data_IF_025266333404
#
_entry.id   IF_025266333404
#
_cell.length_a   1.000
_cell.length_b   1.000
_cell.length_c   1.000
_cell.angle_alpha   90.00
_cell.angle_beta   90.00
_cell.angle_gamma   90.00
#
_symmetry.space_group_name_H-M   'P 1'
#
loop_
_entity.id
_entity.type
_entity.pdbx_description
1 polymer ?
2 non-polymer ?
3 water ?
#
# COMPACT_ATOMS: atom_id res chain seq x y z
N UNK A 2 5.58 8.71 10.33
CA UNK A 2 4.71 9.02 9.16
C UNK A 2 5.43 8.57 7.88
N UNK A 3 5.78 7.28 7.80
CA UNK A 3 6.53 6.77 6.61
C UNK A 3 6.29 5.27 6.48
N UNK A 4 6.71 4.69 5.35
CA UNK A 4 6.57 3.23 5.16
C UNK A 4 5.18 2.73 5.52
N UNK A 5 4.17 3.12 4.75
CA UNK A 5 2.79 2.60 4.99
C UNK A 5 2.42 1.63 3.86
N UNK A 6 2.12 0.37 4.21
CA UNK A 6 1.70 -0.62 3.20
C UNK A 6 0.30 -1.11 3.56
N UNK A 7 -0.70 -0.81 2.73
CA UNK A 7 -2.10 -1.20 3.02
C UNK A 7 -2.43 -2.53 2.35
N UNK A 8 -3.17 -3.41 3.03
CA UNK A 8 -3.57 -4.70 2.48
C UNK A 8 -5.09 -4.79 2.52
N UNK A 9 -5.71 -4.86 1.33
CA UNK A 9 -7.16 -4.81 1.18
C UNK A 9 -7.61 -6.05 0.41
N UNK A 10 -8.92 -6.28 0.41
CA UNK A 10 -9.46 -7.49 -0.21
C UNK A 10 -9.35 -7.39 -1.72
N UNK A 11 -8.98 -8.50 -2.34
CA UNK A 11 -8.88 -8.59 -3.79
C UNK A 11 -10.20 -9.06 -4.38
N UNK A 12 -10.59 -8.44 -5.49
CA UNK A 12 -11.74 -8.91 -6.24
C UNK A 12 -11.48 -10.26 -6.92
N UNK A 13 -12.50 -10.71 -7.67
CA UNK A 13 -12.48 -12.05 -8.26
C UNK A 13 -11.34 -12.22 -9.27
N UNK A 14 -10.87 -11.13 -9.88
CA UNK A 14 -9.75 -11.21 -10.82
C UNK A 14 -8.38 -11.19 -10.14
N UNK A 15 -8.32 -11.14 -8.81
CA UNK A 15 -7.04 -11.18 -8.12
C UNK A 15 -6.31 -9.85 -7.99
N UNK A 16 -6.68 -8.86 -8.82
CA UNK A 16 -6.01 -7.57 -8.87
C UNK A 16 -6.89 -6.43 -8.40
N UNK A 17 -8.10 -6.33 -8.95
CA UNK A 17 -8.98 -5.22 -8.66
C UNK A 17 -9.47 -5.29 -7.21
N UNK A 18 -10.10 -4.20 -6.78
CA UNK A 18 -10.54 -4.08 -5.39
C UNK A 18 -11.75 -4.98 -5.17
N UNK A 19 -11.67 -5.81 -4.13
CA UNK A 19 -12.78 -6.66 -3.73
C UNK A 19 -13.80 -5.93 -2.88
N UNK A 20 -14.90 -6.62 -2.59
CA UNK A 20 -15.92 -6.03 -1.73
C UNK A 20 -15.48 -6.17 -0.29
N UNK A 21 -15.36 -5.04 0.38
CA UNK A 21 -14.97 -5.00 1.79
C UNK A 21 -15.10 -3.56 2.26
N UNK A 22 -16.16 -3.22 2.99
CA UNK A 22 -16.31 -1.85 3.47
C UNK A 22 -15.19 -1.41 4.39
N UNK A 23 -14.58 -2.35 5.12
CA UNK A 23 -13.50 -2.01 6.05
C UNK A 23 -12.21 -1.71 5.31
N UNK A 24 -11.92 -2.46 4.25
CA UNK A 24 -10.83 -2.12 3.33
C UNK A 24 -10.99 -0.70 2.78
N UNK A 25 -12.19 -0.35 2.34
CA UNK A 25 -12.38 0.97 1.72
C UNK A 25 -12.31 2.08 2.77
N UNK A 26 -12.82 1.83 3.97
CA UNK A 26 -12.63 2.73 5.10
C UNK A 26 -11.18 3.16 5.24
N UNK A 27 -10.28 2.18 5.43
CA UNK A 27 -8.86 2.48 5.62
C UNK A 27 -8.25 3.12 4.40
N UNK A 28 -8.65 2.66 3.21
CA UNK A 28 -8.17 3.25 1.97
C UNK A 28 -8.55 4.73 1.92
N UNK A 29 -9.79 5.06 2.29
CA UNK A 29 -10.21 6.45 2.30
C UNK A 29 -9.43 7.27 3.32
N UNK A 30 -9.23 6.74 4.53
CA UNK A 30 -8.50 7.50 5.54
C UNK A 30 -7.11 7.85 5.03
N UNK A 31 -6.38 6.84 4.56
CA UNK A 31 -5.01 7.08 4.09
C UNK A 31 -4.98 8.10 2.96
N UNK A 32 -5.92 7.99 2.01
CA UNK A 32 -6.00 8.96 0.93
C UNK A 32 -6.30 10.36 1.46
N UNK A 33 -7.29 10.47 2.34
CA UNK A 33 -7.68 11.78 2.86
C UNK A 33 -6.60 12.39 3.74
N UNK A 34 -5.68 11.59 4.28
CA UNK A 34 -4.56 12.14 5.03
C UNK A 34 -3.52 12.80 4.13
N UNK A 35 -3.52 12.47 2.84
CA UNK A 35 -2.45 12.95 1.99
C UNK A 35 -1.09 12.33 2.25
N UNK A 36 -1.06 11.19 2.95
CA UNK A 36 0.21 10.53 3.23
C UNK A 36 0.62 9.66 2.05
N UNK A 37 1.93 9.39 1.95
CA UNK A 37 2.44 8.47 0.94
C UNK A 37 2.25 7.05 1.44
N UNK A 38 1.55 6.23 0.66
CA UNK A 38 1.29 4.85 1.03
C UNK A 38 1.15 4.01 -0.23
N UNK A 39 1.42 2.72 -0.10
CA UNK A 39 1.11 1.75 -1.15
C UNK A 39 -0.08 0.91 -0.70
N UNK A 40 -0.73 0.27 -1.67
CA UNK A 40 -1.88 -0.58 -1.39
C UNK A 40 -1.72 -1.86 -2.21
N UNK A 41 -2.09 -2.99 -1.61
CA UNK A 41 -2.00 -4.29 -2.24
C UNK A 41 -3.31 -5.03 -2.01
N UNK A 42 -3.84 -5.64 -3.06
CA UNK A 42 -5.02 -6.47 -2.96
C UNK A 42 -4.58 -7.91 -2.76
N UNK A 43 -5.17 -8.58 -1.78
CA UNK A 43 -4.83 -9.96 -1.46
C UNK A 43 -6.12 -10.70 -1.16
N UNK A 44 -6.03 -12.03 -1.03
CA UNK A 44 -7.21 -12.84 -0.78
C UNK A 44 -7.92 -12.41 0.51
N UNK A 45 -7.18 -12.32 1.62
CA UNK A 45 -7.72 -11.92 2.92
C UNK A 45 -8.77 -12.89 3.44
N UNK A 46 -9.72 -13.29 2.59
CA UNK A 46 -10.73 -14.26 2.96
C UNK A 46 -11.74 -13.69 3.94
N UNK A 47 -11.75 -14.24 5.16
CA UNK A 47 -12.56 -13.70 6.24
C UNK A 47 -11.81 -12.69 7.09
N UNK A 48 -10.51 -12.48 6.84
CA UNK A 48 -9.65 -11.64 7.66
C UNK A 48 -9.91 -10.17 7.38
N UNK A 49 -9.70 -9.31 8.37
CA UNK A 49 -9.87 -7.88 8.14
C UNK A 49 -8.72 -7.31 7.34
N UNK A 50 -8.91 -6.19 6.66
CA UNK A 50 -7.76 -5.47 6.10
C UNK A 50 -6.83 -5.01 7.21
N UNK A 51 -5.59 -4.73 6.84
CA UNK A 51 -4.60 -4.28 7.81
C UNK A 51 -3.52 -3.52 7.06
N UNK A 52 -2.63 -2.89 7.82
CA UNK A 52 -1.52 -2.17 7.25
C UNK A 52 -0.27 -2.39 8.08
N UNK A 53 0.87 -2.10 7.46
CA UNK A 53 2.14 -2.02 8.17
C UNK A 53 2.61 -0.58 8.16
N UNK A 54 3.13 -0.13 9.28
CA UNK A 54 3.68 1.21 9.44
C UNK A 54 5.13 1.07 9.84
N UNK A 55 6.03 1.54 8.98
CA UNK A 55 7.47 1.33 9.12
C UNK A 55 7.82 -0.14 9.35
N UNK A 56 7.05 -1.03 8.72
CA UNK A 56 7.32 -2.45 8.81
C UNK A 56 6.69 -3.16 9.99
N UNK A 57 5.89 -2.47 10.80
CA UNK A 57 5.20 -3.06 11.93
C UNK A 57 3.72 -3.20 11.60
N UNK A 58 3.18 -4.41 11.79
CA UNK A 58 1.80 -4.68 11.43
C UNK A 58 0.86 -3.99 12.42
N UNK A 59 -0.16 -3.32 11.90
CA UNK A 59 -1.24 -2.77 12.71
C UNK A 59 -2.53 -3.51 12.35
N UNK A 60 -3.22 -4.04 13.35
CA UNK A 60 -4.44 -4.81 13.11
C UNK A 60 -5.62 -4.20 13.87
N UNK A 61 -6.82 -4.60 13.45
CA UNK A 61 -8.12 -4.13 13.94
C UNK A 61 -8.44 -2.75 13.37
N UNK A 62 -9.49 -2.68 12.55
CA UNK A 62 -9.73 -1.48 11.75
C UNK A 62 -9.96 -0.28 12.64
N UNK A 63 -10.68 -0.46 13.75
CA UNK A 63 -10.93 0.69 14.62
C UNK A 63 -9.65 1.16 15.29
N UNK A 64 -8.79 0.22 15.70
CA UNK A 64 -7.49 0.58 16.27
C UNK A 64 -6.59 1.21 15.22
N UNK A 65 -6.63 0.69 13.99
CA UNK A 65 -5.90 1.31 12.88
C UNK A 65 -6.36 2.74 12.67
N UNK A 66 -7.67 2.99 12.79
CA UNK A 66 -8.17 4.34 12.61
C UNK A 66 -7.62 5.28 13.67
N UNK A 67 -7.63 4.86 14.93
CA UNK A 67 -7.07 5.70 15.99
C UNK A 67 -5.57 5.91 15.80
N UNK A 68 -4.85 4.86 15.43
CA UNK A 68 -3.41 4.99 15.21
C UNK A 68 -3.10 5.99 14.09
N UNK A 69 -3.86 5.93 12.99
CA UNK A 69 -3.60 6.84 11.89
C UNK A 69 -3.91 8.28 12.29
N UNK A 70 -5.03 8.50 12.99
CA UNK A 70 -5.41 9.84 13.39
C UNK A 70 -4.47 10.42 14.43
N UNK A 71 -3.78 9.57 15.18
CA UNK A 71 -2.85 10.04 16.20
C UNK A 71 -1.43 10.18 15.68
N UNK A 72 -1.08 9.44 14.62
CA UNK A 72 0.26 9.44 14.05
C UNK A 72 0.43 10.42 12.89
N UNK A 73 -0.61 10.61 12.08
CA UNK A 73 -0.58 11.58 10.99
C UNK A 73 -1.34 12.82 11.48
N UNK A 74 -0.60 13.84 11.92
CA UNK A 74 -1.15 15.00 12.60
C UNK A 74 -0.74 16.30 11.91
N UNK A 75 -1.41 17.41 12.21
CA UNK A 75 -0.91 18.71 11.76
C UNK A 75 0.50 19.00 12.30
N UNK A 76 1.26 19.80 11.55
CA UNK A 76 0.76 20.55 10.40
C UNK A 76 0.80 19.81 9.07
N UNK A 77 1.55 18.70 9.00
CA UNK A 77 1.76 18.05 7.71
C UNK A 77 0.53 17.26 7.26
N UNK A 78 -0.22 16.69 8.20
CA UNK A 78 -1.39 15.90 7.85
C UNK A 78 -2.64 16.50 8.47
N UNK A 79 -3.78 16.43 7.79
CA UNK A 79 -5.02 17.01 8.33
C UNK A 79 -5.67 16.10 9.35
N UNK A 80 -6.27 16.71 10.37
CA UNK A 80 -7.10 15.98 11.32
C UNK A 80 -8.43 15.66 10.65
N UNK A 81 -8.84 14.40 10.72
CA UNK A 81 -10.05 13.95 10.03
C UNK A 81 -11.19 13.61 10.97
N UNK A 82 -10.99 13.68 12.29
CA UNK A 82 -12.06 13.31 13.21
C UNK A 82 -13.23 14.28 13.09
N UNK A 83 -14.45 13.73 13.14
CA UNK A 83 -15.64 14.56 13.12
C UNK A 83 -15.70 15.44 14.35
N UNK A 84 -16.20 16.67 14.20
CA UNK A 84 -16.32 17.55 15.35
C UNK A 84 -17.62 17.36 16.10
N UNK A 85 -18.63 16.73 15.51
CA UNK A 85 -19.90 16.49 16.18
C UNK A 85 -20.05 15.02 16.50
N UNK A 86 -20.44 14.71 17.74
CA UNK A 86 -20.61 13.33 18.16
C UNK A 86 -21.73 12.64 17.40
N UNK A 87 -22.77 13.39 17.01
CA UNK A 87 -23.87 12.79 16.26
C UNK A 87 -23.40 12.27 14.91
N UNK A 88 -22.37 12.88 14.34
CA UNK A 88 -21.84 12.40 13.06
C UNK A 88 -21.29 10.99 13.18
N UNK A 89 -20.78 10.63 14.37
CA UNK A 89 -20.19 9.31 14.56
C UNK A 89 -21.22 8.21 14.79
N UNK A 90 -22.45 8.57 15.15
CA UNK A 90 -23.51 7.63 15.43
C UNK A 90 -24.63 7.65 14.38
N UNK A 91 -24.60 8.60 13.46
CA UNK A 91 -25.63 8.67 12.43
C UNK A 91 -25.50 7.49 11.47
N UNK A 92 -26.61 6.80 11.24
CA UNK A 92 -26.65 5.66 10.35
C UNK A 92 -26.05 4.38 10.88
N UNK A 93 -25.82 4.28 12.20
CA UNK A 93 -25.05 3.16 12.73
C UNK A 93 -25.77 1.83 12.62
N UNK A 94 -27.11 1.84 12.62
CA UNK A 94 -27.89 0.61 12.56
C UNK A 94 -28.28 0.20 11.15
N UNK A 95 -27.87 0.97 10.12
CA UNK A 95 -28.35 0.71 8.76
C UNK A 95 -27.82 -0.63 8.25
N UNK A 96 -26.52 -0.87 8.38
CA UNK A 96 -25.94 -2.10 7.85
C UNK A 96 -26.59 -3.34 8.46
N UNK A 97 -26.80 -3.33 9.77
CA UNK A 97 -27.37 -4.49 10.44
C UNK A 97 -28.83 -4.71 10.02
N UNK A 98 -29.59 -3.63 9.85
CA UNK A 98 -30.96 -3.79 9.37
C UNK A 98 -30.98 -4.28 7.92
N UNK A 99 -30.04 -3.82 7.10
CA UNK A 99 -29.93 -4.29 5.73
C UNK A 99 -29.60 -5.77 5.70
N UNK A 100 -28.66 -6.20 6.54
CA UNK A 100 -28.23 -7.59 6.53
C UNK A 100 -29.38 -8.52 6.91
N UNK A 101 -30.11 -8.19 7.98
CA UNK A 101 -31.27 -8.99 8.36
C UNK A 101 -32.34 -9.01 7.27
N UNK A 102 -32.45 -7.92 6.51
CA UNK A 102 -33.46 -7.81 5.46
C UNK A 102 -33.15 -8.76 4.31
N UNK A 103 -31.93 -8.72 3.78
CA UNK A 103 -31.56 -9.54 2.63
C UNK A 103 -31.34 -11.00 2.95
N UNK A 104 -31.25 -11.35 4.23
CA UNK A 104 -31.00 -12.72 4.63
C UNK A 104 -32.25 -13.51 4.93
N UNK A 105 -33.33 -12.84 5.30
CA UNK A 105 -34.57 -13.53 5.60
C UNK A 105 -35.07 -14.24 4.35
N UNK A 106 -35.59 -15.44 4.55
CA UNK A 106 -36.18 -16.23 3.47
C UNK A 106 -37.69 -16.29 3.55
N UNK A 107 -38.29 -15.73 4.59
CA UNK A 107 -39.73 -15.85 4.84
C UNK A 107 -40.42 -14.59 4.33
N UNK A 108 -41.37 -14.76 3.40
CA UNK A 108 -42.14 -13.63 2.89
C UNK A 108 -42.91 -12.92 3.99
N UNK A 109 -43.23 -13.63 5.08
CA UNK A 109 -44.02 -13.05 6.16
C UNK A 109 -43.25 -11.99 6.94
N UNK A 110 -41.92 -12.06 6.94
CA UNK A 110 -41.11 -11.09 7.66
C UNK A 110 -40.55 -10.00 6.78
N UNK A 111 -40.79 -10.04 5.46
CA UNK A 111 -40.10 -9.13 4.55
C UNK A 111 -40.55 -7.70 4.75
N UNK A 112 -41.85 -7.47 4.95
CA UNK A 112 -42.37 -6.11 5.11
C UNK A 112 -41.81 -5.46 6.37
N UNK A 113 -41.78 -6.19 7.49
CA UNK A 113 -41.24 -5.61 8.71
C UNK A 113 -39.75 -5.35 8.60
N UNK A 114 -39.02 -6.23 7.92
CA UNK A 114 -37.59 -6.03 7.79
C UNK A 114 -37.28 -4.91 6.82
N UNK A 115 -38.16 -4.67 5.86
CA UNK A 115 -37.94 -3.57 4.94
C UNK A 115 -38.25 -2.23 5.61
N UNK A 116 -39.31 -2.19 6.42
CA UNK A 116 -39.62 -0.98 7.19
C UNK A 116 -38.48 -0.63 8.16
N UNK A 117 -37.85 -1.65 8.75
CA UNK A 117 -36.72 -1.39 9.64
C UNK A 117 -35.54 -0.77 8.92
N UNK A 118 -35.24 -1.26 7.72
CA UNK A 118 -34.17 -0.66 6.93
C UNK A 118 -34.54 0.77 6.52
N UNK A 119 -35.74 0.95 5.96
CA UNK A 119 -36.21 2.27 5.57
C UNK A 119 -36.17 3.26 6.73
N UNK A 120 -36.59 2.83 7.92
CA UNK A 120 -36.57 3.72 9.08
C UNK A 120 -35.15 4.13 9.43
N UNK A 121 -34.22 3.16 9.41
CA UNK A 121 -32.82 3.48 9.73
C UNK A 121 -32.22 4.39 8.66
N UNK A 122 -32.64 4.24 7.40
CA UNK A 122 -32.19 5.16 6.37
C UNK A 122 -32.78 6.55 6.61
N UNK A 123 -34.01 6.61 7.10
CA UNK A 123 -34.69 7.88 7.28
C UNK A 123 -34.04 8.69 8.41
N UNK A 124 -33.64 8.02 9.50
CA UNK A 124 -32.92 8.74 10.56
C UNK A 124 -31.63 9.34 10.02
N UNK A 125 -30.91 8.61 9.17
CA UNK A 125 -29.73 9.18 8.53
C UNK A 125 -30.10 10.36 7.63
N UNK A 126 -31.21 10.25 6.92
CA UNK A 126 -31.65 11.35 6.05
C UNK A 126 -31.99 12.58 6.89
N UNK A 127 -32.63 12.38 8.04
CA UNK A 127 -32.99 13.51 8.91
C UNK A 127 -31.74 14.25 9.38
N UNK A 128 -30.72 13.51 9.84
CA UNK A 128 -29.49 14.14 10.30
C UNK A 128 -28.85 14.96 9.18
N UNK A 129 -28.83 14.45 7.95
CA UNK A 129 -28.19 15.16 6.85
C UNK A 129 -28.99 16.36 6.40
N UNK A 130 -30.27 16.43 6.73
CA UNK A 130 -31.11 17.57 6.37
C UNK A 130 -31.23 18.59 7.50
N UNK A 131 -31.05 18.17 8.75
CA UNK A 131 -31.13 19.12 9.88
C UNK A 131 -29.88 19.99 9.87
N UNK A 132 -30.01 21.31 9.90
CA UNK A 132 -28.82 22.16 9.88
C UNK A 132 -27.98 21.98 11.14
N UNK A 133 -26.67 21.87 10.95
CA UNK A 133 -25.74 21.93 12.06
C UNK A 133 -25.75 23.33 12.66
N UNK A 134 -25.42 23.45 13.95
CA UNK A 134 -25.50 24.78 14.59
C UNK A 134 -24.66 25.85 13.89
N UNK A 135 -23.53 25.48 13.30
CA UNK A 135 -22.70 26.46 12.61
C UNK A 135 -23.35 26.93 11.31
N UNK A 136 -24.12 26.05 10.64
CA UNK A 136 -24.84 26.48 9.46
C UNK A 136 -25.92 27.50 9.81
N UNK A 137 -26.65 27.24 10.90
CA UNK A 137 -27.67 28.20 11.36
C UNK A 137 -27.02 29.53 11.70
N UNK A 138 -25.88 29.50 12.41
CA UNK A 138 -25.16 30.74 12.72
C UNK A 138 -24.69 31.43 11.44
N UNK A 139 -24.11 30.67 10.52
CA UNK A 139 -23.56 31.23 9.29
C UNK A 139 -24.62 31.61 8.27
N UNK A 140 -25.90 31.24 8.50
CA UNK A 140 -26.98 31.44 7.54
C UNK A 140 -26.69 30.75 6.21
N UNK A 141 -25.95 29.65 6.26
CA UNK A 141 -25.65 28.83 5.09
C UNK A 141 -26.72 27.78 4.85
N UNK A 142 -27.88 27.90 5.49
CA UNK A 142 -28.92 26.91 5.32
C UNK A 142 -29.63 27.10 3.98
N UNK A 143 -30.20 26.01 3.50
CA UNK A 143 -31.02 26.06 2.31
C UNK A 143 -32.21 26.97 2.50
N UNK A 144 -32.84 27.27 1.36
CA UNK A 144 -34.00 28.14 1.36
C UNK A 144 -35.13 27.52 2.17
N UNK A 145 -35.22 26.19 2.20
CA UNK A 145 -36.23 25.46 2.95
C UNK A 145 -35.87 25.33 4.43
N UNK A 146 -34.95 26.16 4.90
CA UNK A 146 -34.40 26.08 6.27
C UNK A 146 -33.79 24.72 6.55
N UNK A 147 -33.31 24.05 5.50
CA UNK A 147 -32.67 22.76 5.65
C UNK A 147 -31.20 22.81 5.36
N UNK A 148 -30.47 21.76 5.74
CA UNK A 148 -29.03 21.72 5.54
C UNK A 148 -28.68 21.34 4.12
N UNK A 149 -27.67 22.03 3.56
CA UNK A 149 -27.12 21.66 2.26
C UNK A 149 -25.65 21.24 2.38
N UNK A 150 -25.19 20.92 3.58
CA UNK A 150 -23.81 20.45 3.75
C UNK A 150 -23.60 19.16 2.96
N UNK A 151 -22.35 18.93 2.57
CA UNK A 151 -22.08 17.81 1.66
C UNK A 151 -21.96 16.47 2.37
N UNK A 152 -21.46 16.43 3.60
CA UNK A 152 -21.20 15.16 4.29
C UNK A 152 -21.73 15.23 5.73
N UNK A 153 -21.43 14.20 6.51
CA UNK A 153 -22.04 14.05 7.84
C UNK A 153 -21.74 15.24 8.74
N UNK A 154 -20.47 15.63 8.82
CA UNK A 154 -19.99 16.58 9.82
C UNK A 154 -19.88 18.00 9.28
N UNK A 155 -20.01 18.19 7.98
CA UNK A 155 -19.74 19.47 7.36
C UNK A 155 -19.48 19.23 5.88
N UNK A 156 -18.78 20.17 5.27
CA UNK A 156 -18.49 20.07 3.84
C UNK A 156 -17.18 19.34 3.55
N UNK A 157 -16.58 18.71 4.56
CA UNK A 157 -15.35 17.95 4.38
C UNK A 157 -15.57 16.52 4.84
N UNK A 158 -14.88 15.58 4.20
CA UNK A 158 -14.99 14.18 4.59
C UNK A 158 -14.28 13.96 5.91
N UNK A 159 -14.92 13.24 6.82
CA UNK A 159 -14.38 12.94 8.12
C UNK A 159 -14.27 11.43 8.29
N UNK A 160 -13.64 11.01 9.40
CA UNK A 160 -13.51 9.58 9.67
C UNK A 160 -14.86 8.90 9.71
N UNK A 161 -15.90 9.62 10.14
CA UNK A 161 -17.24 9.03 10.20
C UNK A 161 -17.77 8.73 8.80
N UNK A 162 -17.41 9.56 7.82
CA UNK A 162 -17.80 9.27 6.43
C UNK A 162 -17.03 8.07 5.87
N UNK A 163 -15.76 7.94 6.24
CA UNK A 163 -14.99 6.79 5.76
C UNK A 163 -15.59 5.49 6.27
N UNK A 164 -16.20 5.52 7.46
CA UNK A 164 -16.88 4.35 8.01
C UNK A 164 -18.22 4.11 7.30
N UNK A 165 -19.06 5.13 7.20
CA UNK A 165 -20.44 4.94 6.78
C UNK A 165 -20.60 4.77 5.26
N UNK A 166 -19.85 5.52 4.47
CA UNK A 166 -20.11 5.55 3.02
C UNK A 166 -19.89 4.20 2.36
N UNK A 167 -18.79 3.45 2.65
CA UNK A 167 -18.68 2.10 2.08
C UNK A 167 -19.86 1.20 2.40
N UNK A 168 -20.36 1.25 3.65
CA UNK A 168 -21.49 0.42 4.04
C UNK A 168 -22.77 0.86 3.34
N UNK A 169 -23.02 2.17 3.29
CA UNK A 169 -24.23 2.68 2.64
C UNK A 169 -24.24 2.34 1.15
N UNK A 170 -23.07 2.38 0.51
CA UNK A 170 -22.99 2.02 -0.91
C UNK A 170 -23.31 0.54 -1.11
N UNK A 171 -22.76 -0.33 -0.26
CA UNK A 171 -23.08 -1.76 -0.29
C UNK A 171 -24.56 -1.99 -0.11
N UNK A 172 -25.18 -1.31 0.85
CA UNK A 172 -26.63 -1.42 1.03
C UNK A 172 -27.36 -1.07 -0.25
N UNK A 173 -27.01 0.05 -0.86
CA UNK A 173 -27.68 0.51 -2.06
C UNK A 173 -27.58 -0.53 -3.16
N UNK A 174 -26.36 -1.04 -3.40
CA UNK A 174 -26.11 -1.96 -4.50
C UNK A 174 -26.80 -3.30 -4.25
N UNK A 175 -26.69 -3.82 -3.03
CA UNK A 175 -27.15 -5.18 -2.74
C UNK A 175 -28.66 -5.23 -2.54
N UNK A 176 -29.23 -4.29 -1.78
CA UNK A 176 -30.68 -4.28 -1.61
C UNK A 176 -31.39 -4.12 -2.95
N UNK A 177 -30.80 -3.36 -3.88
CA UNK A 177 -31.38 -3.22 -5.21
C UNK A 177 -31.31 -4.55 -5.97
N UNK A 178 -30.14 -5.18 -5.96
CA UNK A 178 -29.95 -6.40 -6.74
C UNK A 178 -30.83 -7.53 -6.24
N UNK A 179 -30.95 -7.71 -4.92
CA UNK A 179 -31.56 -8.92 -4.37
C UNK A 179 -32.93 -8.71 -3.75
N UNK A 180 -33.42 -7.47 -3.67
CA UNK A 180 -34.77 -7.21 -3.23
C UNK A 180 -35.50 -6.22 -4.10
N UNK A 181 -34.86 -5.69 -5.14
CA UNK A 181 -35.42 -4.61 -5.95
C UNK A 181 -35.79 -3.41 -5.10
N UNK A 182 -35.02 -3.18 -4.04
CA UNK A 182 -35.28 -2.10 -3.09
C UNK A 182 -34.52 -0.86 -3.53
N UNK A 183 -35.22 0.26 -3.59
CA UNK A 183 -34.60 1.55 -3.86
C UNK A 183 -34.65 2.39 -2.61
N UNK A 184 -33.53 3.03 -2.28
CA UNK A 184 -33.54 4.06 -1.25
C UNK A 184 -34.46 5.16 -1.75
N UNK A 185 -35.56 5.45 -1.07
CA UNK A 185 -36.53 6.42 -1.58
C UNK A 185 -35.90 7.73 -2.00
N UNK A 186 -36.32 8.23 -3.16
CA UNK A 186 -35.77 9.46 -3.70
C UNK A 186 -36.16 10.68 -2.87
N UNK A 187 -37.26 10.59 -2.12
CA UNK A 187 -37.65 11.66 -1.23
C UNK A 187 -36.67 11.84 -0.08
N UNK A 188 -35.75 10.89 0.11
CA UNK A 188 -34.67 11.02 1.09
C UNK A 188 -33.55 11.85 0.44
N UNK A 189 -33.84 13.14 0.29
CA UNK A 189 -32.98 14.03 -0.49
C UNK A 189 -31.63 14.25 0.19
N UNK A 190 -31.61 14.27 1.52
CA UNK A 190 -30.35 14.45 2.22
C UNK A 190 -29.45 13.24 2.06
N UNK A 191 -30.01 12.04 2.19
CA UNK A 191 -29.23 10.83 1.95
C UNK A 191 -28.70 10.78 0.51
N UNK A 192 -29.53 11.18 -0.47
CA UNK A 192 -29.09 11.09 -1.87
C UNK A 192 -28.08 12.17 -2.20
N UNK A 193 -28.25 13.37 -1.65
CA UNK A 193 -27.24 14.41 -1.79
C UNK A 193 -25.89 13.91 -1.32
N UNK A 194 -25.90 13.16 -0.21
CA UNK A 194 -24.68 12.66 0.43
C UNK A 194 -24.01 11.59 -0.42
N UNK A 195 -24.78 10.61 -0.90
CA UNK A 195 -24.22 9.58 -1.76
C UNK A 195 -23.61 10.18 -3.02
N UNK A 196 -24.34 11.08 -3.69
CA UNK A 196 -23.83 11.71 -4.90
C UNK A 196 -22.63 12.63 -4.60
N UNK A 197 -22.57 13.23 -3.41
CA UNK A 197 -21.36 13.96 -3.09
C UNK A 197 -20.17 13.01 -2.98
N UNK A 198 -20.40 11.82 -2.41
CA UNK A 198 -19.34 10.84 -2.32
C UNK A 198 -18.93 10.32 -3.69
N UNK A 199 -19.91 10.01 -4.54
CA UNK A 199 -19.61 9.55 -5.88
C UNK A 199 -18.81 10.57 -6.68
N UNK A 200 -18.86 11.85 -6.31
CA UNK A 200 -18.12 12.87 -7.03
C UNK A 200 -16.70 13.05 -6.51
N UNK A 201 -16.28 12.28 -5.51
CA UNK A 201 -14.96 12.43 -4.92
C UNK A 201 -14.13 11.21 -5.26
N UNK A 202 -12.94 11.45 -5.84
CA UNK A 202 -12.02 10.35 -6.16
C UNK A 202 -11.77 9.46 -4.95
N UNK A 203 -11.70 10.05 -3.75
CA UNK A 203 -11.34 9.28 -2.56
C UNK A 203 -12.33 8.14 -2.30
N UNK A 204 -13.60 8.35 -2.65
CA UNK A 204 -14.55 7.24 -2.57
C UNK A 204 -14.56 6.41 -3.84
N UNK A 205 -14.63 7.08 -4.99
CA UNK A 205 -14.84 6.38 -6.25
C UNK A 205 -13.66 5.46 -6.59
N UNK A 206 -12.43 5.93 -6.36
CA UNK A 206 -11.26 5.16 -6.73
C UNK A 206 -10.87 4.11 -5.70
N UNK A 207 -11.56 4.05 -4.56
CA UNK A 207 -11.35 3.01 -3.55
C UNK A 207 -12.51 2.04 -3.50
N UNK A 208 -13.47 2.19 -4.38
CA UNK A 208 -14.72 1.46 -4.41
C UNK A 208 -14.56 0.18 -5.22
N UNK A 209 -15.24 -0.88 -4.78
CA UNK A 209 -15.34 -2.09 -5.59
C UNK A 209 -16.44 -1.94 -6.64
N UNK A 210 -16.25 -2.57 -7.81
CA UNK A 210 -17.21 -2.41 -8.90
C UNK A 210 -18.58 -2.94 -8.49
N UNK A 211 -19.63 -2.42 -9.14
CA UNK A 211 -21.00 -2.88 -8.84
C UNK A 211 -21.10 -4.40 -8.94
N UNK A 212 -20.62 -4.96 -10.05
CA UNK A 212 -20.67 -6.40 -10.26
C UNK A 212 -19.94 -7.16 -9.14
N UNK A 213 -18.85 -6.59 -8.63
CA UNK A 213 -18.10 -7.22 -7.55
C UNK A 213 -18.92 -7.26 -6.27
N UNK A 214 -19.59 -6.16 -5.93
CA UNK A 214 -20.38 -6.10 -4.72
C UNK A 214 -21.57 -7.05 -4.81
N UNK A 215 -22.23 -7.11 -5.97
CA UNK A 215 -23.38 -7.98 -6.15
C UNK A 215 -22.96 -9.44 -6.05
N UNK A 216 -21.87 -9.83 -6.72
CA UNK A 216 -21.45 -11.22 -6.69
C UNK A 216 -21.03 -11.64 -5.29
N UNK A 217 -20.37 -10.74 -4.55
CA UNK A 217 -19.96 -11.04 -3.19
C UNK A 217 -21.13 -11.40 -2.27
N UNK A 218 -22.35 -10.99 -2.61
CA UNK A 218 -23.51 -11.28 -1.78
C UNK A 218 -24.38 -12.40 -2.34
N UNK A 219 -23.96 -13.07 -3.43
CA UNK A 219 -24.82 -14.04 -4.10
C UNK A 219 -25.15 -15.23 -3.21
N UNK A 220 -24.26 -15.59 -2.29
CA UNK A 220 -24.55 -16.62 -1.30
C UNK A 220 -25.13 -16.05 -0.03
N UNK A 221 -24.95 -14.75 0.22
CA UNK A 221 -25.39 -14.14 1.46
C UNK A 221 -26.85 -13.73 1.36
N UNK A 222 -27.21 -12.98 0.31
CA UNK A 222 -28.59 -12.58 0.13
C UNK A 222 -29.42 -13.79 -0.31
N UNK A 223 -30.57 -13.98 0.32
CA UNK A 223 -31.42 -15.14 0.06
C UNK A 223 -32.72 -14.71 -0.60
N UNK A 224 -33.26 -15.58 -1.45
CA UNK A 224 -34.53 -15.33 -2.09
C UNK A 224 -35.67 -15.61 -1.10
N UNK A 225 -36.77 -14.89 -1.26
CA UNK A 225 -37.93 -15.10 -0.42
C UNK A 225 -38.59 -16.44 -0.73
N UNK A 226 -37.93 -17.54 -0.35
CA UNK A 226 -38.42 -18.87 -0.70
C UNK A 226 -39.59 -19.30 0.17
N UNK A 227 -39.34 -19.50 1.46
CA UNK A 227 -40.39 -19.90 2.39
C UNK A 227 -41.40 -18.78 2.57
N UNK A 228 -42.57 -19.12 3.14
CA UNK A 228 -43.65 -18.11 3.33
C UNK A 228 -43.43 -17.34 4.63
N UNK B 4 40.50 12.75 -4.86
CA UNK B 4 40.62 11.46 -4.16
C UNK B 4 39.29 10.74 -4.11
N UNK B 5 39.31 9.44 -3.81
CA UNK B 5 38.05 8.63 -3.77
C UNK B 5 38.19 7.53 -2.70
N UNK B 6 37.69 7.79 -1.49
CA UNK B 6 37.73 6.75 -0.42
C UNK B 6 36.28 6.34 -0.10
N UNK B 7 36.00 5.04 -0.12
CA UNK B 7 34.62 4.54 0.14
C UNK B 7 34.55 4.03 1.58
N UNK B 8 33.55 4.47 2.34
CA UNK B 8 33.41 4.06 3.74
C UNK B 8 32.09 3.30 3.86
N UNK B 9 32.20 1.98 4.04
CA UNK B 9 31.03 1.10 4.00
C UNK B 9 30.83 0.45 5.36
N UNK B 10 29.64 -0.09 5.55
CA UNK B 10 29.31 -0.78 6.80
C UNK B 10 30.20 -2.00 6.98
N UNK B 11 30.44 -2.36 8.24
CA UNK B 11 31.32 -3.45 8.60
C UNK B 11 30.52 -4.63 9.15
N UNK B 12 30.98 -5.84 8.84
CA UNK B 12 30.37 -7.01 9.43
C UNK B 12 30.60 -7.07 10.92
N UNK B 13 29.92 -8.02 11.57
CA UNK B 13 30.08 -8.20 13.01
C UNK B 13 31.53 -8.50 13.36
N UNK B 14 32.30 -9.05 12.42
CA UNK B 14 33.73 -9.28 12.64
C UNK B 14 34.51 -7.98 12.76
N UNK B 15 33.96 -6.86 12.32
CA UNK B 15 34.63 -5.57 12.45
C UNK B 15 35.33 -5.12 11.19
N UNK B 16 36.00 -6.05 10.50
CA UNK B 16 36.65 -5.76 9.23
C UNK B 16 35.98 -6.42 8.05
N UNK B 17 35.07 -7.37 8.27
CA UNK B 17 34.38 -8.03 7.18
C UNK B 17 33.36 -7.08 6.54
N UNK B 18 33.01 -7.39 5.28
CA UNK B 18 32.01 -6.59 4.57
C UNK B 18 30.66 -6.74 5.25
N UNK B 19 30.07 -5.63 5.66
CA UNK B 19 28.80 -5.64 6.34
C UNK B 19 27.63 -5.67 5.37
N UNK B 20 26.54 -6.27 5.83
CA UNK B 20 25.31 -6.32 5.06
C UNK B 20 24.70 -4.93 4.98
N UNK B 21 24.97 -4.21 3.90
CA UNK B 21 24.40 -2.88 3.67
C UNK B 21 24.17 -2.72 2.17
N UNK B 22 22.91 -2.85 1.71
CA UNK B 22 22.64 -2.67 0.28
C UNK B 22 23.01 -1.30 -0.22
N UNK B 23 22.95 -0.29 0.64
CA UNK B 23 23.38 1.06 0.26
C UNK B 23 24.89 1.09 0.03
N UNK B 24 25.65 0.38 0.87
CA UNK B 24 27.09 0.26 0.65
C UNK B 24 27.38 -0.39 -0.70
N UNK B 25 26.72 -1.52 -0.98
CA UNK B 25 26.93 -2.20 -2.25
C UNK B 25 26.50 -1.33 -3.44
N UNK B 26 25.42 -0.56 -3.25
CA UNK B 26 24.96 0.37 -4.29
C UNK B 26 26.06 1.31 -4.74
N UNK B 27 26.66 2.05 -3.80
CA UNK B 27 27.70 3.01 -4.13
C UNK B 27 28.98 2.30 -4.58
N UNK B 28 29.24 1.11 -4.04
CA UNK B 28 30.39 0.32 -4.48
C UNK B 28 30.25 -0.07 -5.95
N UNK B 29 29.08 -0.58 -6.34
CA UNK B 29 28.86 -0.94 -7.74
C UNK B 29 28.93 0.28 -8.64
N UNK B 30 28.48 1.44 -8.14
CA UNK B 30 28.50 2.65 -8.96
C UNK B 30 29.94 3.07 -9.23
N UNK B 31 30.81 2.99 -8.23
CA UNK B 31 32.20 3.39 -8.43
C UNK B 31 32.96 2.39 -9.30
N UNK B 32 32.74 1.10 -9.09
CA UNK B 32 33.34 0.09 -9.94
C UNK B 32 32.91 0.28 -11.39
N UNK B 33 31.60 0.40 -11.62
CA UNK B 33 31.09 0.58 -12.98
C UNK B 33 31.63 1.85 -13.62
N UNK B 34 31.85 2.89 -12.81
CA UNK B 34 32.40 4.14 -13.34
C UNK B 34 33.83 3.98 -13.82
N UNK B 35 34.55 2.97 -13.32
CA UNK B 35 35.95 2.76 -13.67
C UNK B 35 36.92 3.60 -12.87
N UNK B 36 36.45 4.53 -12.05
CA UNK B 36 37.35 5.41 -11.31
C UNK B 36 38.09 4.60 -10.24
N UNK B 37 39.31 5.02 -9.94
CA UNK B 37 40.13 4.34 -8.94
C UNK B 37 39.67 4.76 -7.55
N UNK B 38 39.36 3.78 -6.71
CA UNK B 38 38.85 4.05 -5.38
C UNK B 38 39.30 2.97 -4.42
N UNK B 39 39.16 3.25 -3.13
CA UNK B 39 39.41 2.28 -2.07
C UNK B 39 38.20 2.24 -1.16
N UNK B 40 37.88 1.05 -0.65
CA UNK B 40 36.76 0.84 0.25
C UNK B 40 37.31 0.59 1.65
N UNK B 41 36.78 1.31 2.64
CA UNK B 41 37.21 1.19 4.02
C UNK B 41 36.03 0.70 4.85
N UNK B 42 36.19 -0.47 5.48
CA UNK B 42 35.15 -1.03 6.34
C UNK B 42 35.06 -0.21 7.61
N UNK B 43 33.99 0.56 7.75
CA UNK B 43 33.82 1.51 8.86
C UNK B 43 32.52 1.17 9.59
N UNK B 44 32.58 1.20 10.92
CA UNK B 44 31.41 0.96 11.75
C UNK B 44 30.40 2.10 11.64
N UNK B 45 29.56 2.06 10.59
CA UNK B 45 28.59 3.12 10.37
C UNK B 45 27.39 3.05 11.32
N UNK B 46 27.12 1.88 11.89
CA UNK B 46 25.91 1.75 12.68
C UNK B 46 24.67 1.70 11.80
N UNK B 47 23.58 2.25 12.31
CA UNK B 47 22.34 2.35 11.54
C UNK B 47 22.39 3.45 10.48
N UNK B 48 23.48 4.20 10.41
CA UNK B 48 23.72 5.40 9.62
C UNK B 48 24.36 5.05 8.28
N UNK B 49 24.09 5.84 7.24
CA UNK B 49 24.43 5.43 5.88
C UNK B 49 25.91 5.50 5.62
N UNK B 50 26.40 4.86 4.57
CA UNK B 50 27.80 5.03 4.18
C UNK B 50 28.04 6.41 3.59
N UNK B 51 29.29 6.84 3.61
CA UNK B 51 29.68 8.12 3.06
C UNK B 51 30.97 7.93 2.26
N UNK B 52 31.39 8.99 1.57
CA UNK B 52 32.57 8.92 0.74
C UNK B 52 33.27 10.27 0.76
N UNK B 53 34.60 10.22 0.62
CA UNK B 53 35.44 11.41 0.58
C UNK B 53 36.00 11.54 -0.84
N UNK B 54 35.70 12.65 -1.49
CA UNK B 54 36.16 12.93 -2.85
C UNK B 54 36.98 14.21 -2.82
N UNK B 55 38.19 14.15 -3.38
CA UNK B 55 39.15 15.26 -3.36
C UNK B 55 39.39 15.75 -1.93
N UNK B 56 39.27 14.86 -0.95
CA UNK B 56 39.37 15.26 0.44
C UNK B 56 38.12 15.90 1.01
N UNK B 57 37.03 15.93 0.25
CA UNK B 57 35.78 16.56 0.68
C UNK B 57 34.77 15.46 1.02
N UNK B 58 34.28 15.48 2.26
CA UNK B 58 33.34 14.46 2.72
C UNK B 58 31.98 14.71 2.09
N UNK B 59 31.34 13.62 1.63
CA UNK B 59 29.99 13.74 1.03
C UNK B 59 29.07 12.66 1.62
N UNK B 60 27.76 12.91 1.68
CA UNK B 60 26.82 11.95 2.33
C UNK B 60 25.46 11.96 1.63
N UNK B 61 24.46 11.27 2.20
CA UNK B 61 23.07 11.23 1.65
C UNK B 61 22.89 10.04 0.71
N UNK B 62 23.98 9.45 0.22
CA UNK B 62 23.90 8.24 -0.65
C UNK B 62 23.23 8.62 -1.98
N UNK B 63 21.95 8.99 -1.95
CA UNK B 63 21.26 9.44 -3.18
C UNK B 63 21.98 10.67 -3.71
N UNK B 64 22.29 11.63 -2.84
CA UNK B 64 23.06 12.83 -3.27
C UNK B 64 24.43 12.35 -3.77
N UNK B 65 25.07 11.46 -3.02
CA UNK B 65 26.38 10.89 -3.47
C UNK B 65 26.17 10.36 -4.90
N UNK B 66 25.12 9.58 -5.11
CA UNK B 66 24.89 8.99 -6.43
C UNK B 66 24.73 10.09 -7.49
N UNK B 67 24.03 11.17 -7.14
CA UNK B 67 23.83 12.26 -8.09
C UNK B 67 25.14 12.93 -8.46
N UNK B 68 25.96 13.27 -7.46
CA UNK B 68 27.22 13.96 -7.73
C UNK B 68 28.22 13.03 -8.41
N UNK B 69 28.27 11.76 -8.00
CA UNK B 69 29.16 10.79 -8.64
C UNK B 69 28.87 10.70 -10.14
N UNK B 70 27.59 10.65 -10.50
CA UNK B 70 27.23 10.66 -11.92
C UNK B 70 27.48 12.03 -12.53
N UNK B 71 27.20 13.10 -11.79
CA UNK B 71 27.42 14.45 -12.31
C UNK B 71 28.90 14.73 -12.48
N UNK B 72 29.67 14.63 -11.39
CA UNK B 72 31.11 14.93 -11.43
C UNK B 72 31.84 14.04 -12.43
N UNK B 73 31.91 12.74 -12.15
CA UNK B 73 32.55 11.79 -13.07
C UNK B 73 31.69 11.66 -14.32
N UNK B 74 32.13 12.29 -15.41
CA UNK B 74 31.35 12.44 -16.63
C UNK B 74 32.11 11.93 -17.82
N UNK B 75 31.42 11.64 -18.93
CA UNK B 75 32.10 11.31 -20.19
C UNK B 75 33.08 12.40 -20.60
N UNK B 76 34.08 12.03 -21.41
CA UNK B 76 34.20 10.69 -22.00
C UNK B 76 35.10 9.76 -21.20
N UNK B 77 35.81 10.30 -20.22
CA UNK B 77 36.69 9.46 -19.40
C UNK B 77 35.90 8.51 -18.51
N UNK B 78 34.63 8.85 -18.21
CA UNK B 78 33.83 8.06 -17.28
C UNK B 78 32.44 7.82 -17.90
N UNK B 79 31.98 6.58 -17.96
CA UNK B 79 30.71 6.32 -18.63
C UNK B 79 29.51 6.78 -17.81
N UNK B 80 28.48 7.25 -18.51
CA UNK B 80 27.23 7.62 -17.86
C UNK B 80 26.45 6.35 -17.54
N UNK B 81 26.03 6.23 -16.28
CA UNK B 81 25.36 5.03 -15.79
C UNK B 81 23.87 5.24 -15.57
N UNK B 82 23.32 6.40 -15.91
CA UNK B 82 21.91 6.65 -15.71
C UNK B 82 21.07 5.80 -16.65
N UNK B 83 19.89 5.40 -16.18
CA UNK B 83 18.97 4.63 -17.00
C UNK B 83 18.22 5.57 -17.93
N UNK B 84 18.10 5.17 -19.20
CA UNK B 84 17.44 5.98 -20.21
C UNK B 84 15.92 5.94 -20.09
N UNK B 85 15.37 4.93 -19.43
CA UNK B 85 13.94 4.78 -19.26
C UNK B 85 13.58 5.05 -17.80
N UNK B 86 12.65 6.00 -17.59
CA UNK B 86 12.27 6.36 -16.23
C UNK B 86 11.67 5.17 -15.48
N UNK B 87 11.00 4.26 -16.19
CA UNK B 87 10.39 3.12 -15.52
C UNK B 87 11.43 2.19 -14.94
N UNK B 88 12.65 2.18 -15.50
CA UNK B 88 13.72 1.35 -14.93
C UNK B 88 14.08 1.79 -13.53
N UNK B 89 13.83 3.06 -13.19
CA UNK B 89 14.10 3.55 -11.84
C UNK B 89 12.99 3.16 -10.87
N UNK B 90 11.75 3.09 -11.36
CA UNK B 90 10.61 2.77 -10.51
C UNK B 90 10.37 1.27 -10.40
N UNK B 91 10.92 0.46 -11.30
CA UNK B 91 10.67 -0.98 -11.27
C UNK B 91 11.21 -1.61 -9.99
N UNK B 92 10.35 -2.35 -9.29
CA UNK B 92 10.75 -3.04 -8.07
C UNK B 92 10.94 -2.15 -6.87
N UNK B 93 10.38 -0.94 -6.89
CA UNK B 93 10.71 0.06 -5.87
C UNK B 93 10.18 -0.34 -4.48
N UNK B 94 9.10 -1.10 -4.43
CA UNK B 94 8.46 -1.46 -3.16
C UNK B 94 8.83 -2.86 -2.66
N UNK B 95 9.78 -3.53 -3.31
CA UNK B 95 10.05 -4.93 -2.97
C UNK B 95 10.69 -5.04 -1.59
N UNK B 96 11.71 -4.22 -1.32
CA UNK B 96 12.39 -4.30 -0.04
C UNK B 96 11.44 -3.98 1.11
N UNK B 97 10.58 -2.97 0.92
CA UNK B 97 9.60 -2.63 1.95
C UNK B 97 8.62 -3.77 2.19
N UNK B 98 8.18 -4.44 1.12
CA UNK B 98 7.29 -5.59 1.30
C UNK B 98 8.00 -6.72 2.01
N UNK B 99 9.24 -7.02 1.59
CA UNK B 99 10.01 -8.07 2.24
C UNK B 99 10.23 -7.76 3.71
N UNK B 100 10.52 -6.50 4.05
CA UNK B 100 10.80 -6.15 5.44
C UNK B 100 9.60 -6.43 6.33
N UNK B 101 8.40 -6.02 5.90
CA UNK B 101 7.20 -6.33 6.66
C UNK B 101 6.92 -7.83 6.72
N UNK B 102 7.30 -8.56 5.67
CA UNK B 102 7.11 -10.01 5.64
C UNK B 102 7.91 -10.71 6.74
N UNK B 103 9.18 -10.33 6.89
CA UNK B 103 10.05 -11.05 7.83
C UNK B 103 9.93 -10.52 9.25
N UNK B 104 9.50 -9.28 9.43
CA UNK B 104 9.38 -8.71 10.78
C UNK B 104 8.10 -9.14 11.48
N UNK B 105 7.13 -9.65 10.73
CA UNK B 105 5.84 -10.01 11.29
C UNK B 105 5.94 -11.29 12.12
N UNK B 106 5.32 -11.28 13.30
CA UNK B 106 5.34 -12.43 14.20
C UNK B 106 4.02 -13.17 14.28
N UNK B 107 2.99 -12.73 13.57
CA UNK B 107 1.66 -13.32 13.65
C UNK B 107 1.38 -14.17 12.43
N UNK B 108 1.01 -15.43 12.66
CA UNK B 108 0.70 -16.33 11.55
C UNK B 108 -0.52 -15.86 10.78
N UNK B 109 -1.46 -15.18 11.45
CA UNK B 109 -2.68 -14.74 10.79
C UNK B 109 -2.40 -13.77 9.64
N UNK B 110 -1.28 -13.04 9.71
CA UNK B 110 -0.95 -12.04 8.70
C UNK B 110 0.12 -12.48 7.72
N UNK B 111 0.73 -13.65 7.93
CA UNK B 111 1.86 -14.07 7.11
C UNK B 111 1.45 -14.24 5.65
N UNK B 112 0.30 -14.87 5.39
CA UNK B 112 -0.08 -15.19 4.02
C UNK B 112 -0.30 -13.91 3.20
N UNK B 113 -0.96 -12.90 3.79
CA UNK B 113 -1.13 -11.64 3.09
C UNK B 113 0.20 -10.97 2.80
N UNK B 114 1.10 -10.94 3.79
CA UNK B 114 2.39 -10.29 3.60
C UNK B 114 3.24 -11.02 2.58
N UNK B 115 3.19 -12.36 2.56
CA UNK B 115 3.85 -13.09 1.48
C UNK B 115 3.28 -12.72 0.13
N UNK B 116 1.95 -12.63 0.02
CA UNK B 116 1.34 -12.22 -1.24
C UNK B 116 1.80 -10.83 -1.65
N UNK B 117 2.01 -9.94 -0.68
CA UNK B 117 2.53 -8.61 -1.01
C UNK B 117 3.90 -8.66 -1.65
N UNK B 118 4.81 -9.45 -1.06
CA UNK B 118 6.13 -9.62 -1.66
C UNK B 118 6.05 -10.24 -3.04
N UNK B 119 5.22 -11.28 -3.20
CA UNK B 119 5.10 -11.96 -4.49
C UNK B 119 4.56 -11.02 -5.56
N UNK B 120 3.55 -10.21 -5.22
CA UNK B 120 3.00 -9.27 -6.19
C UNK B 120 4.04 -8.23 -6.59
N UNK B 121 4.84 -7.76 -5.64
CA UNK B 121 5.85 -6.76 -5.98
C UNK B 121 6.94 -7.35 -6.85
N UNK B 122 7.30 -8.61 -6.63
CA UNK B 122 8.26 -9.28 -7.49
C UNK B 122 7.67 -9.54 -8.88
N UNK B 123 6.35 -9.79 -8.95
CA UNK B 123 5.71 -10.02 -10.24
C UNK B 123 5.76 -8.79 -11.13
N UNK B 124 5.50 -7.60 -10.56
CA UNK B 124 5.52 -6.39 -11.34
C UNK B 124 6.92 -6.14 -11.92
N UNK B 125 7.97 -6.46 -11.16
CA UNK B 125 9.32 -6.34 -11.70
C UNK B 125 9.58 -7.38 -12.78
N UNK B 126 9.16 -8.62 -12.53
CA UNK B 126 9.25 -9.67 -13.55
C UNK B 126 8.49 -9.28 -14.81
N UNK B 127 7.36 -8.59 -14.66
CA UNK B 127 6.61 -8.12 -15.81
C UNK B 127 7.39 -7.06 -16.58
N UNK B 128 7.99 -6.10 -15.86
CA UNK B 128 8.76 -5.07 -16.53
C UNK B 128 9.93 -5.66 -17.30
N UNK B 129 10.55 -6.71 -16.74
CA UNK B 129 11.70 -7.32 -17.39
C UNK B 129 11.30 -8.10 -18.64
N UNK B 130 10.11 -8.70 -18.63
CA UNK B 130 9.63 -9.42 -19.81
C UNK B 130 9.04 -8.50 -20.86
N UNK B 131 8.71 -7.26 -20.50
CA UNK B 131 8.12 -6.32 -21.45
C UNK B 131 9.25 -5.68 -22.28
N UNK B 132 9.22 -5.81 -23.60
CA UNK B 132 10.28 -5.20 -24.41
C UNK B 132 10.34 -3.70 -24.22
N UNK B 133 11.56 -3.17 -24.15
CA UNK B 133 11.78 -1.74 -24.16
C UNK B 133 11.45 -1.19 -25.54
N UNK B 134 11.34 0.14 -25.69
CA UNK B 134 11.09 0.70 -27.04
C UNK B 134 12.05 0.18 -28.10
N UNK B 135 13.36 0.22 -27.83
CA UNK B 135 14.31 -0.46 -28.68
C UNK B 135 14.05 -1.96 -28.63
N UNK B 136 14.10 -2.60 -29.79
CA UNK B 136 13.71 -4.01 -29.97
C UNK B 136 12.26 -4.22 -29.54
N UNK B 146 7.51 -13.42 -29.07
CA UNK B 146 7.87 -12.08 -28.63
C UNK B 146 8.59 -12.08 -27.29
N UNK B 147 8.30 -11.08 -26.46
CA UNK B 147 8.98 -10.93 -25.18
C UNK B 147 10.25 -10.12 -25.30
N UNK B 148 10.90 -9.93 -24.15
CA UNK B 148 12.14 -9.16 -24.06
C UNK B 148 13.30 -10.07 -23.68
N UNK B 149 14.45 -9.84 -24.29
CA UNK B 149 15.66 -10.61 -24.01
C UNK B 149 16.78 -9.74 -23.43
N UNK B 150 16.48 -8.51 -23.02
CA UNK B 150 17.51 -7.64 -22.48
C UNK B 150 18.06 -8.22 -21.18
N UNK B 151 19.33 -7.90 -20.89
CA UNK B 151 20.01 -8.51 -19.77
C UNK B 151 19.61 -7.87 -18.43
N UNK B 152 19.42 -6.55 -18.41
CA UNK B 152 19.17 -5.83 -17.17
C UNK B 152 17.96 -4.92 -17.29
N UNK B 153 17.76 -4.03 -16.32
CA UNK B 153 16.56 -3.19 -16.29
C UNK B 153 16.46 -2.31 -17.53
N UNK B 154 17.41 -1.39 -17.73
CA UNK B 154 17.31 -0.44 -18.82
C UNK B 154 17.71 -1.06 -20.16
N UNK B 155 18.73 -1.89 -20.16
CA UNK B 155 19.18 -2.54 -21.38
C UNK B 155 20.08 -3.70 -21.07
N UNK B 156 21.11 -3.88 -21.90
CA UNK B 156 22.09 -4.94 -21.69
C UNK B 156 23.32 -4.46 -20.94
N UNK B 157 23.33 -3.20 -20.49
CA UNK B 157 24.41 -2.67 -19.69
C UNK B 157 23.86 -2.30 -18.30
N UNK B 158 24.66 -2.57 -17.28
CA UNK B 158 24.24 -2.25 -15.92
C UNK B 158 24.10 -0.74 -15.74
N UNK B 159 23.07 -0.34 -15.01
CA UNK B 159 22.73 1.06 -14.84
C UNK B 159 22.56 1.37 -13.35
N UNK B 160 22.46 2.68 -13.06
CA UNK B 160 22.24 3.12 -11.68
C UNK B 160 21.02 2.44 -11.06
N UNK B 161 20.01 2.14 -11.86
CA UNK B 161 18.84 1.45 -11.33
C UNK B 161 19.19 0.04 -10.85
N UNK B 162 20.05 -0.66 -11.58
CA UNK B 162 20.47 -1.99 -11.15
C UNK B 162 21.33 -1.91 -9.89
N UNK B 163 22.15 -0.86 -9.77
CA UNK B 163 22.97 -0.70 -8.59
C UNK B 163 22.13 -0.54 -7.34
N UNK B 164 20.89 -0.05 -7.50
CA UNK B 164 19.99 0.10 -6.36
C UNK B 164 19.23 -1.19 -6.08
N UNK B 165 18.69 -1.81 -7.14
CA UNK B 165 17.77 -2.93 -6.95
C UNK B 165 18.48 -4.24 -6.64
N UNK B 166 19.59 -4.51 -7.33
CA UNK B 166 20.26 -5.80 -7.17
C UNK B 166 20.70 -6.08 -5.73
N UNK B 167 21.34 -5.16 -5.01
CA UNK B 167 21.69 -5.47 -3.61
C UNK B 167 20.48 -5.78 -2.74
N UNK B 168 19.39 -5.03 -2.91
CA UNK B 168 18.18 -5.31 -2.14
C UNK B 168 17.60 -6.67 -2.50
N UNK B 169 17.58 -7.00 -3.78
CA UNK B 169 17.07 -8.30 -4.22
C UNK B 169 17.87 -9.44 -3.61
N UNK B 170 19.19 -9.26 -3.49
CA UNK B 170 20.02 -10.29 -2.89
C UNK B 170 19.66 -10.53 -1.43
N UNK B 171 19.52 -9.46 -0.65
CA UNK B 171 19.09 -9.59 0.74
C UNK B 171 17.73 -10.28 0.80
N UNK B 172 16.78 -9.81 -0.01
CA UNK B 172 15.44 -10.40 -0.02
C UNK B 172 15.52 -11.91 -0.22
N UNK B 173 16.26 -12.36 -1.25
CA UNK B 173 16.30 -13.78 -1.56
C UNK B 173 16.96 -14.58 -0.45
N UNK B 174 18.07 -14.08 0.10
CA UNK B 174 18.79 -14.83 1.13
C UNK B 174 17.98 -14.90 2.42
N UNK B 175 17.39 -13.78 2.83
CA UNK B 175 16.74 -13.73 4.14
C UNK B 175 15.39 -14.43 4.09
N UNK B 176 14.58 -14.15 3.06
CA UNK B 176 13.26 -14.77 2.98
C UNK B 176 13.34 -16.29 2.90
N UNK B 177 14.37 -16.80 2.22
CA UNK B 177 14.58 -18.25 2.21
C UNK B 177 14.93 -18.77 3.59
N UNK B 178 15.81 -18.05 4.31
CA UNK B 178 16.29 -18.52 5.61
C UNK B 178 15.17 -18.55 6.64
N UNK B 179 14.42 -17.45 6.75
CA UNK B 179 13.49 -17.27 7.85
C UNK B 179 12.04 -17.56 7.50
N UNK B 180 11.69 -17.63 6.21
CA UNK B 180 10.32 -17.93 5.82
C UNK B 180 10.22 -19.10 4.85
N UNK B 181 11.35 -19.69 4.45
CA UNK B 181 11.38 -20.75 3.43
C UNK B 181 10.71 -20.28 2.14
N UNK B 182 10.90 -19.01 1.81
CA UNK B 182 10.29 -18.40 0.65
C UNK B 182 11.24 -18.52 -0.55
N UNK B 183 10.72 -19.02 -1.66
CA UNK B 183 11.45 -19.05 -2.92
C UNK B 183 10.78 -18.09 -3.89
N UNK B 184 11.61 -17.38 -4.65
CA UNK B 184 11.07 -16.58 -5.76
C UNK B 184 10.40 -17.51 -6.76
N UNK B 185 9.14 -17.31 -7.11
CA UNK B 185 8.43 -18.29 -7.94
C UNK B 185 9.15 -18.56 -9.25
N UNK B 186 9.17 -19.83 -9.65
CA UNK B 186 9.87 -20.24 -10.87
C UNK B 186 9.21 -19.63 -12.11
N UNK B 187 7.91 -19.35 -12.05
CA UNK B 187 7.20 -18.73 -13.17
C UNK B 187 7.71 -17.32 -13.48
N UNK B 188 8.49 -16.72 -12.59
CA UNK B 188 9.06 -15.39 -12.84
C UNK B 188 10.35 -15.54 -13.64
N UNK B 189 10.18 -15.99 -14.89
CA UNK B 189 11.34 -16.26 -15.74
C UNK B 189 12.13 -15.00 -16.06
N UNK B 190 11.46 -13.84 -16.11
CA UNK B 190 12.18 -12.60 -16.34
C UNK B 190 13.05 -12.21 -15.16
N UNK B 191 12.52 -12.36 -13.95
CA UNK B 191 13.31 -12.06 -12.75
C UNK B 191 14.49 -13.02 -12.62
N UNK B 192 14.24 -14.32 -12.79
CA UNK B 192 15.31 -15.30 -12.68
C UNK B 192 16.38 -15.07 -13.76
N UNK B 193 15.97 -14.66 -14.96
CA UNK B 193 16.94 -14.33 -15.99
C UNK B 193 17.74 -13.09 -15.62
N UNK B 194 17.06 -12.07 -15.07
CA UNK B 194 17.75 -10.85 -14.63
C UNK B 194 18.77 -11.15 -13.55
N UNK B 195 18.40 -12.01 -12.58
CA UNK B 195 19.33 -12.41 -11.53
C UNK B 195 20.51 -13.16 -12.11
N UNK B 196 20.26 -14.05 -13.08
CA UNK B 196 21.34 -14.86 -13.65
C UNK B 196 22.34 -14.00 -14.40
N UNK B 197 21.86 -13.06 -15.23
CA UNK B 197 22.75 -12.11 -15.86
C UNK B 197 23.51 -11.29 -14.83
N UNK B 198 22.85 -10.91 -13.74
CA UNK B 198 23.50 -10.07 -12.73
C UNK B 198 24.51 -10.88 -11.92
N UNK B 199 24.13 -12.09 -11.49
CA UNK B 199 25.05 -12.92 -10.71
C UNK B 199 26.28 -13.29 -11.52
N UNK B 200 26.15 -13.38 -12.85
CA UNK B 200 27.31 -13.68 -13.68
C UNK B 200 28.29 -12.52 -13.72
N UNK B 201 27.81 -11.29 -13.54
CA UNK B 201 28.68 -10.13 -13.56
C UNK B 201 29.47 -10.03 -12.27
N UNK B 202 30.80 -9.89 -12.39
CA UNK B 202 31.66 -9.84 -11.21
C UNK B 202 31.41 -8.61 -10.35
N UNK B 203 30.84 -7.55 -10.92
CA UNK B 203 30.58 -6.35 -10.13
C UNK B 203 29.51 -6.60 -9.07
N UNK B 204 28.50 -7.41 -9.38
CA UNK B 204 27.46 -7.69 -8.40
C UNK B 204 27.91 -8.74 -7.39
N UNK B 205 28.53 -9.82 -7.88
CA UNK B 205 28.88 -10.93 -7.00
C UNK B 205 29.99 -10.56 -6.02
N UNK B 206 31.01 -9.82 -6.49
CA UNK B 206 32.14 -9.50 -5.63
C UNK B 206 31.78 -8.42 -4.61
N UNK B 207 30.83 -7.54 -4.94
CA UNK B 207 30.40 -6.52 -3.99
C UNK B 207 29.40 -7.03 -2.96
N UNK B 208 28.93 -8.27 -3.13
CA UNK B 208 27.96 -8.83 -2.20
C UNK B 208 28.62 -9.21 -0.88
N UNK B 209 27.95 -8.93 0.22
CA UNK B 209 28.40 -9.48 1.49
C UNK B 209 28.17 -10.98 1.51
N UNK B 210 28.89 -11.65 2.42
CA UNK B 210 28.75 -13.09 2.55
C UNK B 210 27.31 -13.44 2.92
N UNK B 211 26.85 -14.61 2.45
CA UNK B 211 25.52 -15.09 2.80
C UNK B 211 25.35 -15.18 4.31
N UNK B 212 26.35 -15.75 4.99
CA UNK B 212 26.27 -15.91 6.44
C UNK B 212 26.17 -14.56 7.14
N UNK B 213 26.92 -13.57 6.67
CA UNK B 213 26.84 -12.23 7.25
C UNK B 213 25.46 -11.63 7.01
N UNK B 214 24.87 -11.86 5.84
CA UNK B 214 23.53 -11.36 5.56
C UNK B 214 22.52 -12.02 6.49
N UNK B 215 22.63 -13.34 6.67
CA UNK B 215 21.70 -14.06 7.53
C UNK B 215 21.85 -13.65 8.99
N UNK B 216 23.09 -13.46 9.45
CA UNK B 216 23.31 -13.07 10.84
C UNK B 216 22.78 -11.67 11.12
N UNK B 217 22.90 -10.75 10.16
CA UNK B 217 22.40 -9.40 10.35
C UNK B 217 20.91 -9.39 10.66
N UNK B 218 20.14 -10.31 10.08
CA UNK B 218 18.70 -10.37 10.25
C UNK B 218 18.26 -11.33 11.33
N UNK B 219 19.20 -11.92 12.09
CA UNK B 219 18.84 -12.84 13.17
C UNK B 219 17.97 -12.15 14.22
N UNK B 220 18.23 -10.87 14.48
CA UNK B 220 17.38 -10.11 15.39
C UNK B 220 16.20 -9.48 14.65
N UNK B 221 16.40 -9.08 13.40
CA UNK B 221 15.38 -8.34 12.65
C UNK B 221 14.24 -9.27 12.25
N UNK B 222 14.57 -10.35 11.55
CA UNK B 222 13.55 -11.35 11.21
C UNK B 222 13.01 -11.98 12.48
N UNK B 223 11.71 -12.27 12.48
CA UNK B 223 11.03 -12.80 13.64
C UNK B 223 10.36 -14.12 13.31
N UNK B 224 10.21 -14.97 14.33
CA UNK B 224 9.56 -16.26 14.16
C UNK B 224 8.04 -16.09 14.20
N UNK B 225 7.34 -16.83 13.34
CA UNK B 225 5.89 -16.77 13.34
C UNK B 225 5.32 -17.51 14.54
N UNK B 226 4.36 -16.89 15.21
CA UNK B 226 3.76 -17.45 16.42
C UNK B 226 2.29 -17.73 16.17
N UNK B 227 1.81 -18.84 16.72
CA UNK B 227 0.42 -19.24 16.59
C UNK B 227 -0.32 -19.11 17.92
X LIG C 1 -17.29 -0.67 12.67
X LIG C 1 -17.35 -0.72 11.22
X LIG C 1 -16.79 0.64 13.10
X LIG C 1 -18.61 -0.89 13.25
X LIG C 1 -16.36 -1.70 13.16
X LIG D 1 16.56 4.11 -1.53
X LIG D 1 15.66 3.95 -2.67
X LIG D 1 17.20 5.42 -1.60
X LIG D 1 15.81 3.99 -0.29
X LIG D 1 17.59 3.06 -1.58
#
# INVERSE_FOLDING_TARGET
>A
GAMGIELFVKAGIDGESIGNCPFSQRLFMILWLKGVVFNVTTVDLGTHPPFLTFNGDVKTDVNKIEEFLEETLTPEKYPKLAAKHRESNTAGIDIFSKFSAYIKNTKQQNNAALERGLTKALKKLDDYLNTPLPEEIDANTCGEDKGSRRKFLDGDELTLADCNLLPKLHVVKIVAKKYRNYDIPAEMTGLWRYLKNAYARDEFTNTCAADSEIELAYADVAKRLSRS
>B
GAMGIELFVKAGIDGESIGNCPFSQRLFMILWLKGVVFNVTTVDLGTHPPFLTFNGDVKTDVNKIEEFLEETLTPEKYPKLAAKHRESNTAGIDIFSKFSAYIKNTKQQNNAALERGLTKALKKLDDYLNTPLPEEIDANTCGEDKGSRRKFLDGDELTLADCNLLPKLHVVKIVAKKYRNYDIPAEMTGLWRYLKNAYARDEFTNTCAADSEIELAYADVAKRLSRS
>C hetero
1 SO4 S O1 O2 O3 O4
>D hetero
1 SO4 S O1 O2 O3 O4
#
